data_IF_516870114361
#
_entry.id   IF_516870114361
#
_cell.length_a   1.000
_cell.length_b   1.000
_cell.length_c   1.000
_cell.angle_alpha   90.00
_cell.angle_beta   90.00
_cell.angle_gamma   90.00
#
_symmetry.space_group_name_H-M   'P 1'
#
loop_
_entity.id
_entity.type
_entity.pdbx_description
1 polymer ?
#
# COMPACT_ATOMS: atom_id res chain seq x y z
N UNK A 1 19.34 -77.33 -56.75
CA UNK A 1 18.22 -77.92 -55.93
C UNK A 1 17.16 -76.50 -55.37
N UNK A 2 16.59 -76.23 -55.30
CA UNK A 2 15.94 -74.43 -55.62
C UNK A 2 15.11 -74.88 -53.87
N UNK A 3 16.00 -74.16 -53.06
CA UNK A 3 15.03 -73.79 -51.63
C UNK A 3 13.90 -72.48 -51.96
N UNK A 4 12.58 -72.40 -51.70
CA UNK A 4 12.06 -71.82 -52.03
C UNK A 4 12.05 -70.72 -50.49
N UNK A 5 11.87 -69.54 -50.96
CA UNK A 5 12.37 -68.56 -50.26
C UNK A 5 10.61 -68.69 -50.06
N UNK A 6 10.29 -68.63 -48.88
CA UNK A 6 8.56 -68.26 -48.28
C UNK A 6 8.37 -67.32 -48.24
N UNK A 7 7.92 -66.32 -48.19
CA UNK A 7 7.28 -64.57 -48.30
C UNK A 7 6.62 -64.57 -46.60
N UNK A 8 7.48 -64.61 -45.56
CA UNK A 8 7.20 -64.35 -44.15
C UNK A 8 6.79 -62.85 -44.23
N UNK A 9 5.49 -62.42 -44.55
CA UNK A 9 4.94 -60.77 -44.73
C UNK A 9 5.38 -60.08 -43.08
N UNK A 10 6.25 -59.92 -43.13
CA UNK A 10 6.49 -59.14 -41.84
C UNK A 10 5.30 -57.51 -41.88
N UNK A 11 4.68 -57.82 -40.80
CA UNK A 11 3.40 -56.76 -40.42
C UNK A 11 4.44 -55.32 -40.32
N UNK A 12 3.99 -54.53 -41.37
CA UNK A 12 4.46 -53.00 -41.60
C UNK A 12 3.58 -52.66 -40.37
N UNK A 13 3.63 -52.55 -39.05
CA UNK A 13 2.83 -52.12 -37.75
C UNK A 13 3.38 -51.98 -36.76
N UNK A 14 5.34 -51.39 -36.99
CA UNK A 14 5.45 -50.40 -35.79
C UNK A 14 6.37 -49.15 -36.80
N UNK A 15 5.85 -48.45 -37.69
CA UNK A 15 6.71 -47.09 -38.12
C UNK A 15 6.93 -46.54 -36.41
N UNK A 16 7.70 -47.13 -35.82
CA UNK A 16 8.29 -46.10 -34.43
C UNK A 16 8.85 -44.53 -35.15
N UNK A 17 8.18 -44.29 -35.20
CA UNK A 17 8.30 -42.60 -35.25
C UNK A 17 9.48 -41.87 -34.13
N UNK A 18 10.52 -42.15 -34.64
CA UNK A 18 11.92 -41.47 -34.00
C UNK A 18 11.79 -40.36 -34.28
N UNK A 19 10.58 -39.64 -33.47
CA UNK A 19 10.77 -38.17 -32.56
C UNK A 19 12.45 -37.87 -32.20
N UNK A 20 13.07 -37.75 -32.91
CA UNK A 20 14.74 -37.30 -32.51
C UNK A 20 14.01 -35.72 -31.38
N UNK A 21 13.90 -36.95 -30.01
CA UNK A 21 13.64 -35.38 -28.75
C UNK A 21 15.02 -35.09 -28.40
N UNK A 22 15.11 -33.83 -28.99
CA UNK A 22 15.77 -32.71 -28.18
C UNK A 22 15.76 -32.87 -26.69
N UNK A 23 16.84 -32.97 -25.81
CA UNK A 23 16.80 -32.82 -24.92
C UNK A 23 16.58 -31.53 -24.38
N UNK A 24 15.26 -31.19 -23.84
CA UNK A 24 14.84 -30.07 -23.42
C UNK A 24 15.53 -29.84 -22.04
N UNK A 25 16.18 -29.06 -21.92
CA UNK A 25 16.86 -28.67 -20.71
C UNK A 25 15.43 -28.21 -19.68
N UNK A 26 15.34 -28.36 -19.16
CA UNK A 26 13.99 -28.48 -18.10
C UNK A 26 13.82 -27.00 -17.81
N UNK A 27 13.39 -26.09 -18.46
CA UNK A 27 12.86 -24.60 -18.36
C UNK A 27 12.76 -25.01 -17.23
N UNK A 28 13.66 -24.22 -16.31
CA UNK A 28 13.79 -24.13 -15.14
C UNK A 28 12.61 -23.51 -14.41
N UNK A 29 11.38 -24.79 -13.87
CA UNK A 29 10.08 -24.15 -13.65
C UNK A 29 10.47 -22.92 -12.73
N UNK A 30 9.83 -22.01 -13.33
CA UNK A 30 9.21 -21.10 -13.05
C UNK A 30 8.03 -21.27 -11.65
N UNK A 31 8.58 -21.78 -10.45
CA UNK A 31 6.85 -22.08 -9.93
C UNK A 31 7.35 -20.97 -9.10
N UNK A 32 5.91 -20.21 -9.41
CA UNK A 32 5.97 -18.79 -8.98
C UNK A 32 5.28 -19.35 -7.04
N UNK A 33 5.36 -19.92 -6.72
CA UNK A 33 4.89 -20.84 -5.00
C UNK A 33 6.01 -20.95 -4.39
N UNK A 34 7.11 -20.85 -4.83
CA UNK A 34 8.41 -21.38 -4.28
C UNK A 34 9.03 -19.36 -3.91
N UNK A 35 8.44 -18.93 -4.25
CA UNK A 35 8.97 -17.50 -4.00
C UNK A 35 8.34 -17.41 -2.67
N UNK A 36 9.70 -17.17 -1.69
CA UNK A 36 9.32 -16.74 -0.47
C UNK A 36 8.31 -15.71 0.04
N UNK A 37 6.99 -15.71 0.47
CA UNK A 37 5.88 -15.25 0.21
C UNK A 37 6.44 -13.78 1.06
N UNK A 38 6.17 -12.52 0.41
CA UNK A 38 6.99 -11.41 0.20
C UNK A 38 6.74 -10.75 2.13
N UNK A 39 7.28 -11.23 2.73
CA UNK A 39 7.28 -10.34 4.17
C UNK A 39 7.22 -9.43 4.04
N UNK A 40 6.16 -7.75 4.28
CA UNK A 40 6.65 -6.82 4.22
C UNK A 40 8.32 -6.91 4.79
N UNK A 41 9.17 -5.85 3.92
CA UNK A 41 10.26 -6.29 4.47
C UNK A 41 10.59 -4.94 5.39
N UNK A 42 10.08 -4.08 5.90
CA UNK A 42 9.69 -3.47 6.51
C UNK A 42 8.02 -3.31 7.28
N UNK A 43 7.66 -3.47 8.27
CA UNK A 43 6.37 -3.52 9.04
C UNK A 43 6.20 -1.93 9.41
N UNK A 44 5.64 -1.21 8.82
CA UNK A 44 5.27 0.21 9.45
C UNK A 44 4.57 0.25 10.90
N UNK A 45 5.66 1.12 11.63
CA UNK A 45 5.31 0.66 13.22
C UNK A 45 3.64 1.43 12.97
N UNK A 46 2.74 0.80 13.98
CA UNK A 46 1.26 0.92 13.91
C UNK A 46 0.98 2.31 15.03
N UNK A 47 1.91 3.12 15.56
CA UNK A 47 1.93 4.30 16.15
C UNK A 47 2.30 5.76 15.21
N UNK A 48 3.04 5.25 13.91
CA UNK A 48 3.48 6.31 13.31
C UNK A 48 2.56 7.00 12.53
N UNK A 49 1.93 6.59 11.65
CA UNK A 49 0.65 7.89 11.07
C UNK A 49 0.35 8.21 12.37
N UNK A 50 -0.26 8.05 13.49
CA UNK A 50 -1.64 8.58 14.38
C UNK A 50 -0.52 9.54 15.09
N UNK A 51 0.89 9.46 15.47
CA UNK A 51 1.58 10.25 15.45
C UNK A 51 2.40 11.54 14.62
N UNK A 52 2.21 11.03 13.58
CA UNK A 52 2.05 12.20 12.51
C UNK A 52 0.87 13.06 12.10
N UNK A 53 -0.18 12.42 12.73
CA UNK A 53 -1.34 13.29 12.47
C UNK A 53 -1.54 14.32 13.68
N UNK A 54 -0.96 13.79 14.59
CA UNK A 54 -0.76 14.93 15.72
C UNK A 54 0.29 16.12 16.01
N UNK A 55 1.45 15.41 15.31
CA UNK A 55 2.15 16.42 14.70
C UNK A 55 1.82 17.36 13.87
N UNK A 56 1.22 17.27 12.80
CA UNK A 56 0.75 17.99 11.74
C UNK A 56 -0.61 18.86 12.08
N UNK A 57 -1.64 18.43 13.43
CA UNK A 57 -2.73 19.00 14.05
C UNK A 57 -1.63 20.39 14.72
N UNK A 58 -1.11 19.71 15.78
CA UNK A 58 -0.17 20.92 16.28
C UNK A 58 0.78 22.04 15.34
N UNK A 59 1.07 21.30 14.44
CA UNK A 59 1.76 22.27 13.43
C UNK A 59 0.35 23.26 13.18
N UNK A 60 -0.62 22.75 12.68
CA UNK A 60 -1.31 23.63 12.26
C UNK A 60 -1.97 24.43 13.06
N UNK A 61 -2.19 24.77 14.41
CA UNK A 61 -2.63 25.21 15.42
C UNK A 61 -1.35 26.22 15.93
N UNK A 62 -0.26 25.95 15.56
CA UNK A 62 1.26 26.58 15.95
C UNK A 62 1.11 27.85 14.70
N UNK A 63 0.74 26.77 13.57
CA UNK A 63 1.32 27.96 12.18
C UNK A 63 -0.38 29.22 12.10
N UNK A 64 -1.04 28.59 12.68
CA UNK A 64 -2.96 29.17 13.06
C UNK A 64 -2.61 30.58 13.93
N UNK A 65 -1.70 30.42 14.92
CA UNK A 65 -1.37 31.35 16.34
C UNK A 65 -0.40 32.13 15.31
N UNK A 66 0.54 31.88 14.86
CA UNK A 66 1.32 32.69 13.82
C UNK A 66 0.95 33.45 13.32
N UNK A 67 0.76 32.95 12.15
CA UNK A 67 -0.28 33.99 11.03
C UNK A 67 -1.09 35.16 11.65
N UNK A 68 -2.09 34.46 12.79
CA UNK A 68 -2.86 35.60 13.66
C UNK A 68 -2.32 36.68 14.70
N UNK A 69 -1.12 36.25 14.89
CA UNK A 69 -0.61 37.16 16.34
C UNK A 69 0.25 37.65 15.21
N UNK A 70 1.69 37.34 14.18
CA UNK A 70 2.23 37.99 13.92
C UNK A 70 2.16 38.11 12.19
N UNK A 71 1.48 37.80 11.74
CA UNK A 71 0.95 38.22 10.26
C UNK A 71 0.07 38.91 10.16
N UNK A 72 -0.85 39.24 11.19
CA UNK A 72 -2.03 39.97 11.67
C UNK A 72 -2.94 39.61 10.88
N UNK A 73 -2.84 39.02 9.80
CA UNK A 73 -3.89 38.74 8.38
C UNK A 73 -5.63 39.21 8.94
N UNK A 74 -6.73 39.62 7.85
CA UNK A 74 -7.71 39.84 8.35
C UNK A 74 -7.92 41.68 9.18
N UNK A 75 -7.43 41.99 9.72
CA UNK A 75 -7.20 43.20 10.95
C UNK A 75 -5.88 42.88 11.83
N UNK A 76 -5.33 44.28 11.64
CA UNK A 76 -4.35 44.53 13.29
C UNK A 76 -4.86 44.45 14.21
N UNK A 77 -3.73 43.96 15.16
CA UNK A 77 -4.25 43.50 16.52
C UNK A 77 -3.95 44.44 17.36
N UNK A 78 -4.70 45.00 18.23
CA UNK A 78 -4.61 45.60 19.05
C UNK A 78 -3.80 44.44 20.67
N UNK A 79 -2.51 45.08 21.15
CA UNK A 79 -1.82 44.47 22.07
C UNK A 79 -2.97 43.61 23.52
N UNK A 80 -3.81 44.47 23.59
CA UNK A 80 -5.10 43.83 24.56
C UNK A 80 -5.20 42.72 24.00
N UNK A 81 -5.70 42.27 22.53
CA UNK A 81 -5.93 41.22 22.32
C UNK A 81 -4.97 40.13 21.93
N UNK A 82 -3.78 40.26 22.25
CA UNK A 82 -2.53 39.09 22.22
C UNK A 82 -2.36 38.00 22.96
N UNK A 83 -3.61 36.43 23.26
CA UNK A 83 -3.66 35.57 24.19
C UNK A 83 -2.33 34.87 24.07
N UNK A 84 -1.56 34.69 24.84
CA UNK A 84 -0.95 33.07 25.00
C UNK A 84 -1.47 31.92 24.04
N UNK A 85 -0.50 31.11 23.52
CA UNK A 85 -0.78 29.64 23.17
C UNK A 85 -1.51 28.83 24.11
N UNK A 86 -1.12 28.57 25.66
CA UNK A 86 -1.70 27.87 26.14
C UNK A 86 -3.21 27.01 26.02
N UNK A 87 -4.52 28.62 26.35
CA UNK A 87 -5.82 28.14 25.82
C UNK A 87 -6.31 27.57 24.72
N UNK A 88 -5.34 27.26 23.50
CA UNK A 88 -5.57 26.77 22.68
C UNK A 88 -5.64 25.09 22.45
N UNK A 89 -4.55 24.64 23.51
CA UNK A 89 -3.90 23.30 23.80
C UNK A 89 -5.52 22.53 23.79
N UNK A 90 -6.74 22.72 24.35
CA UNK A 90 -7.95 21.88 25.36
C UNK A 90 -8.26 21.55 23.51
N UNK A 91 -8.93 22.61 22.75
CA UNK A 91 -9.16 22.58 21.13
C UNK A 91 -8.33 21.51 20.51
N UNK A 92 -6.79 21.71 20.53
CA UNK A 92 -6.24 21.11 20.15
C UNK A 92 -5.97 19.86 20.64
N UNK A 93 -6.53 19.34 21.67
CA UNK A 93 -6.45 17.39 22.36
C UNK A 93 -7.99 17.33 21.56
N UNK A 94 -8.62 17.97 21.86
CA UNK A 94 -10.26 17.80 21.06
C UNK A 94 -10.32 17.20 19.32
N UNK A 95 -9.55 18.18 18.90
CA UNK A 95 -9.73 17.61 17.43
C UNK A 95 -8.77 16.59 17.18
N UNK A 96 -7.28 16.41 17.95
CA UNK A 96 -6.56 15.29 17.43
C UNK A 96 -7.26 13.90 17.89
N UNK A 97 -7.82 14.05 19.00
CA UNK A 97 -8.77 13.12 19.37
C UNK A 97 -10.11 12.75 18.14
N UNK A 98 -10.81 13.43 17.68
CA UNK A 98 -11.83 13.21 16.76
C UNK A 98 -11.27 13.22 15.32
N UNK A 99 -9.79 13.32 14.82
CA UNK A 99 -9.19 13.29 14.14
C UNK A 99 -8.83 11.55 13.82
N UNK A 100 -8.32 11.47 14.72
CA UNK A 100 -7.75 10.13 15.65
C UNK A 100 -8.86 8.73 15.32
N UNK A 101 -10.36 9.18 15.59
CA UNK A 101 -11.18 8.25 15.58
C UNK A 101 -12.07 8.23 14.45
N UNK A 102 -11.58 9.27 13.40
CA UNK A 102 -12.51 9.44 11.80
C UNK A 102 -11.11 8.42 11.29
N UNK A 103 -10.03 9.07 11.25
CA UNK A 103 -8.82 7.96 10.51
C UNK A 103 -9.07 6.77 10.93
N UNK A 104 -9.59 6.15 12.31
CA UNK A 104 -9.72 4.72 12.72
C UNK A 104 -11.14 3.91 12.03
N UNK A 105 -11.78 5.04 12.26
CA UNK A 105 -13.07 4.36 11.11
C UNK A 105 -12.89 4.13 9.48
N UNK A 106 -11.99 4.61 8.78
CA UNK A 106 -11.88 4.92 7.55
C UNK A 106 -10.81 4.06 7.83
N UNK A 107 -10.30 3.08 8.28
CA UNK A 107 -9.17 2.09 8.13
C UNK A 107 -7.68 2.86 7.38
N UNK A 108 -7.51 4.21 7.58
CA UNK A 108 -6.89 5.09 6.95
C UNK A 108 -4.89 4.36 7.54
N UNK A 109 -5.00 4.05 8.60
CA UNK A 109 -4.31 3.63 9.48
C UNK A 109 -3.28 2.23 9.13
N UNK A 110 -4.36 1.51 8.12
CA UNK A 110 -4.13 0.06 7.79
C UNK A 110 -3.78 0.22 6.37
N UNK A 111 -2.35 -0.29 6.04
CA UNK A 111 -1.87 -0.31 5.09
C UNK A 111 -1.71 -1.71 4.14
N UNK A 112 -2.86 -1.14 3.61
CA UNK A 112 -3.39 -2.55 2.14
C UNK A 112 -2.39 -2.34 1.07
N UNK A 113 -1.13 -3.14 0.95
CA UNK A 113 -1.16 -3.39 -0.48
C UNK A 113 -1.65 -3.72 -1.45
N UNK A 114 -1.82 -2.91 -2.91
CA UNK A 114 -1.82 -2.70 -3.94
C UNK A 114 -3.73 -1.91 -3.72
N UNK A 115 -3.54 -1.24 -3.15
CA UNK A 115 -4.75 0.04 -3.17
C UNK A 115 -4.38 0.84 -4.03
N UNK A 116 -5.07 1.51 -4.86
CA UNK A 116 -4.82 2.59 -5.62
C UNK A 116 -4.54 3.85 -5.22
N UNK A 117 -3.25 4.47 -5.31
CA UNK A 117 -3.47 5.94 -4.44
C UNK A 117 -4.27 6.71 -4.91
N UNK A 118 -5.09 6.92 -5.92
CA UNK A 118 -6.55 7.55 -6.01
C UNK A 118 -7.62 7.42 -5.11
N UNK A 119 -7.33 5.71 -4.30
CA UNK A 119 -8.47 5.35 -3.71
C UNK A 119 -8.04 5.85 -2.17
N UNK A 120 -6.89 5.82 -2.24
CA UNK A 120 -6.24 6.57 -0.61
C UNK A 120 -6.51 7.80 -0.48
N UNK A 121 -6.63 8.64 -1.60
CA UNK A 121 -6.90 10.34 -1.55
C UNK A 121 -8.67 10.23 -1.08
N UNK A 122 -9.31 9.40 -1.85
CA UNK A 122 -10.50 9.34 -1.54
C UNK A 122 -11.31 9.03 -0.09
N UNK A 123 -10.35 7.96 0.46
CA UNK A 123 -10.70 7.59 1.62
C UNK A 123 -10.15 9.35 2.58
N UNK A 124 -9.09 9.18 2.02
CA UNK A 124 -8.85 11.04 3.41
C UNK A 124 -10.02 12.16 2.81
N UNK A 125 -10.37 12.25 1.27
CA UNK A 125 -11.35 13.20 1.42
C UNK A 125 -12.45 13.12 2.21
N UNK A 126 -13.00 11.36 2.02
CA UNK A 126 -14.41 11.06 2.74
C UNK A 126 -14.02 11.01 4.11
N UNK A 127 -12.88 10.83 4.23
CA UNK A 127 -12.70 11.01 6.18
C UNK A 127 -12.93 12.27 6.45
N UNK A 128 -12.33 13.39 5.75
CA UNK A 128 -13.06 15.07 6.22
C UNK A 128 -14.31 15.09 5.30
N UNK A 129 -14.68 14.54 4.75
CA UNK A 129 -16.42 15.15 4.90
C UNK A 129 -17.43 14.18 5.44
N UNK A 130 -17.06 13.30 6.23
CA UNK A 130 -18.06 12.06 6.92
C UNK A 130 -17.42 13.02 8.48
N UNK A 131 -15.97 13.55 8.62
CA UNK A 131 -16.13 13.78 10.00
C UNK A 131 -16.85 15.16 10.61
#
# INVERSE_FOLDING_TARGET
>A
MSVKLKPELIDISDSDESEATEPSLPLAQFTPDTLPHHAPRFPEPPWLMPVLDVGLALFAFALAYYVRYELEILRPLLEVNRAPFAPYLPYFVVFSLWLHINYRSNALYKNVRGRPWLEEVYIIINGVTNA
#
